data_IF_512799794439
#
_entry.id   IF_512799794439
#
_cell.length_a   1.000
_cell.length_b   1.000
_cell.length_c   1.000
_cell.angle_alpha   90.00
_cell.angle_beta   90.00
_cell.angle_gamma   90.00
#
_symmetry.space_group_name_H-M   'P 1'
#
loop_
_entity.id
_entity.type
_entity.pdbx_description
1 polymer ?
#
# COMPACT_ATOMS: atom_id res chain seq x y z
N UNK A 1 6.48 -16.32 -2.35
CA UNK A 1 5.89 -15.20 -3.05
C UNK A 1 4.39 -14.70 -2.27
N UNK A 2 4.14 -13.62 -2.31
CA UNK A 2 2.91 -13.06 -1.90
C UNK A 2 2.28 -12.39 -2.96
N UNK A 3 1.30 -11.30 -1.97
CA UNK A 3 0.75 -10.62 -3.12
C UNK A 3 1.25 -8.87 -2.75
N UNK A 4 1.15 -8.43 -3.93
CA UNK A 4 1.84 -7.37 -4.67
C UNK A 4 0.34 -6.76 -4.45
N UNK A 5 0.69 -4.92 -4.49
CA UNK A 5 -0.28 -3.98 -4.91
C UNK A 5 0.68 -2.90 -5.85
N UNK A 6 -0.16 -2.47 -6.43
CA UNK A 6 0.54 -0.86 -7.12
C UNK A 6 -0.11 0.20 -6.22
N UNK A 7 1.06 1.03 -5.78
CA UNK A 7 0.75 2.25 -5.13
C UNK A 7 0.74 3.40 -6.25
N UNK A 8 0.07 4.54 -6.21
CA UNK A 8 0.20 5.90 -6.15
C UNK A 8 -0.19 6.62 -6.04
N UNK A 9 1.52 7.64 -5.88
CA UNK A 9 1.21 8.94 -5.38
C UNK A 9 0.00 9.65 -5.95
N UNK A 10 0.01 11.41 -4.95
CA UNK A 10 -0.52 12.26 -5.46
C UNK A 10 0.09 12.66 -6.91
N UNK A 11 1.55 12.89 -7.09
CA UNK A 11 2.35 12.99 -7.77
C UNK A 11 2.40 12.39 -9.32
N UNK A 12 1.27 11.08 -9.32
CA UNK A 12 1.67 10.28 -10.12
C UNK A 12 2.35 9.36 -10.32
N UNK A 13 3.33 9.01 -9.19
CA UNK A 13 4.36 7.96 -9.21
C UNK A 13 4.17 6.82 -8.95
N UNK A 14 4.40 6.09 -9.37
CA UNK A 14 3.66 4.10 -9.22
C UNK A 14 4.98 3.31 -8.51
N UNK A 15 4.59 2.46 -7.51
CA UNK A 15 5.40 1.38 -6.83
C UNK A 15 4.69 0.14 -6.54
N UNK A 16 5.84 -0.55 -7.06
CA UNK A 16 5.01 -2.13 -6.69
C UNK A 16 5.41 -2.48 -5.63
N UNK A 17 4.10 -2.83 -4.39
CA UNK A 17 4.67 -3.16 -3.11
C UNK A 17 4.40 -3.99 -2.97
N UNK A 18 5.25 -5.13 -2.33
CA UNK A 18 5.29 -6.16 -0.94
C UNK A 18 4.22 -5.94 0.31
N UNK A 19 3.82 -6.82 1.13
CA UNK A 19 3.73 -7.00 2.80
C UNK A 19 5.42 -6.71 3.10
N UNK A 20 5.73 -5.76 4.02
CA UNK A 20 6.83 -5.49 4.53
C UNK A 20 7.60 -4.54 3.60
N UNK A 21 7.38 -3.84 2.73
CA UNK A 21 7.57 -3.13 1.84
C UNK A 21 7.21 -1.43 2.15
N UNK A 22 8.39 -0.67 2.24
CA UNK A 22 8.16 0.97 2.30
C UNK A 22 7.87 1.76 1.02
N UNK A 23 6.80 2.40 0.65
CA UNK A 23 6.92 3.36 -0.05
C UNK A 23 6.49 4.62 0.17
N UNK A 24 6.62 5.98 -0.82
CA UNK A 24 6.06 7.48 -0.06
C UNK A 24 5.70 7.67 1.43
N UNK A 25 6.68 7.10 1.76
CA UNK A 25 6.81 7.57 3.51
C UNK A 25 5.63 6.32 4.48
N UNK A 26 5.71 5.44 3.70
CA UNK A 26 4.35 4.67 4.62
C UNK A 26 5.03 3.28 4.18
N UNK A 27 4.28 2.41 5.17
CA UNK A 27 4.80 0.67 5.52
C UNK A 27 3.81 0.23 4.80
N UNK A 28 3.72 -0.80 3.93
CA UNK A 28 2.70 -1.71 3.41
C UNK A 28 2.46 -3.16 4.49
N UNK A 29 1.82 -3.21 5.78
CA UNK A 29 1.59 -4.00 6.45
C UNK A 29 0.64 -5.22 6.17
N UNK A 30 -0.68 -4.81 4.93
CA UNK A 30 -1.17 -5.85 4.68
C UNK A 30 -1.70 -5.80 3.28
N UNK A 31 -1.59 -6.53 2.77
CA UNK A 31 -2.42 -6.62 1.27
C UNK A 31 -3.81 -7.65 1.37
N UNK A 32 -4.90 -7.53 1.19
CA UNK A 32 -6.06 -7.98 1.53
C UNK A 32 -6.71 -7.98 -0.24
N UNK A 33 -7.78 -8.72 -0.54
CA UNK A 33 -8.38 -8.78 -1.68
C UNK A 33 -9.25 -7.60 -1.49
N UNK A 34 -8.77 -6.27 -2.21
CA UNK A 34 -9.40 -5.02 -2.00
C UNK A 34 -9.59 -4.07 -1.55
N UNK A 35 -7.94 -4.73 -0.77
CA UNK A 35 -7.50 -3.22 0.07
C UNK A 35 -6.09 -3.00 0.65
N UNK A 36 -5.41 -2.18 0.93
CA UNK A 36 -4.32 -2.27 1.22
C UNK A 36 -3.72 -1.39 2.70
N UNK A 37 -3.72 -1.91 3.81
CA UNK A 37 -3.34 -1.39 4.82
C UNK A 37 -1.83 -0.54 4.94
N UNK A 38 -1.63 0.24 5.23
CA UNK A 38 -0.36 1.17 5.25
C UNK A 38 -0.10 1.85 6.61
N UNK A 39 0.83 1.81 7.23
CA UNK A 39 1.39 2.50 8.26
C UNK A 39 1.93 3.69 8.40
N UNK A 40 1.90 4.49 8.36
CA UNK A 40 2.98 5.91 8.04
C UNK A 40 3.70 5.87 9.54
N UNK A 41 4.41 7.23 8.90
CA UNK A 41 5.48 7.36 10.11
C UNK A 41 5.09 7.25 11.98
N UNK A 42 4.16 7.64 11.81
CA UNK A 42 3.61 7.91 13.46
C UNK A 42 2.94 6.96 14.05
N UNK A 43 3.06 5.78 13.38
CA UNK A 43 1.98 4.87 13.72
C UNK A 43 0.96 4.66 13.02
N UNK A 44 0.22 5.41 12.53
CA UNK A 44 -1.41 5.72 11.88
C UNK A 44 -1.03 4.64 10.99
N UNK A 45 -2.68 3.33 10.96
CA UNK A 45 -3.04 2.35 9.68
C UNK A 45 -3.72 2.96 9.30
N UNK A 46 -3.98 3.14 8.15
CA UNK A 46 -4.71 3.43 7.20
C UNK A 46 -5.51 1.98 5.64
N UNK A 47 -6.45 2.46 5.52
CA UNK A 47 -6.69 1.40 4.52
C UNK A 47 -7.38 1.90 3.23
N UNK A 48 -6.46 1.30 2.42
CA UNK A 48 -6.64 2.28 0.98
C UNK A 48 -7.72 1.13 -0.15
N UNK A 49 -8.42 1.39 -0.36
CA UNK A 49 -9.63 0.69 -1.19
C UNK A 49 -8.97 0.19 -2.58
N UNK A 50 -8.79 -0.65 -3.15
CA UNK A 50 -8.50 -1.20 -4.64
C UNK A 50 -9.57 -0.97 -5.45
N UNK A 51 -9.21 -0.78 -6.75
CA UNK A 51 -10.25 -0.74 -7.90
C UNK A 51 -10.79 -1.95 -7.96
N UNK A 52 -12.43 -2.36 -8.60
CA UNK A 52 -12.46 -3.56 -8.63
C UNK A 52 -13.04 -3.36 -9.95
N UNK A 53 -13.04 -4.53 -10.37
CA UNK A 53 -13.78 -4.80 -11.85
C UNK A 53 -15.01 -5.43 -11.92
#
# INVERSE_FOLDING_TARGET
DGMAALLRSARGEIARVSVGDEAFGVQVTAIGEGQVLLTDRWGRTESLGLPRS
#
